data_IF_824782740177
#
_entry.id   IF_824782740177
#
_cell.length_a   1.000
_cell.length_b   1.000
_cell.length_c   1.000
_cell.angle_alpha   90.00
_cell.angle_beta   90.00
_cell.angle_gamma   90.00
#
_symmetry.space_group_name_H-M   'P 1'
#
loop_
_entity.id
_entity.type
_entity.pdbx_description
1 polymer ?
#
# COMPACT_ATOMS: atom_id res chain seq x y z
N UNK A 1 8.73 -0.71 -22.20
CA UNK A 1 8.88 -1.05 -20.84
C UNK A 1 8.75 -0.14 -19.96
N UNK A 2 7.87 -0.11 -19.28
CA UNK A 2 7.34 1.48 -18.50
C UNK A 2 7.83 1.54 -17.35
N UNK A 3 9.21 1.98 -17.57
CA UNK A 3 9.88 2.58 -16.11
C UNK A 3 8.90 3.31 -15.33
N UNK A 4 8.98 3.21 -14.02
CA UNK A 4 8.31 4.33 -13.29
C UNK A 4 8.96 4.81 -12.58
N UNK A 5 8.72 6.17 -12.42
CA UNK A 5 9.84 7.80 -11.75
C UNK A 5 9.38 8.01 -10.75
N UNK A 6 9.28 7.75 -9.55
CA UNK A 6 8.54 7.97 -8.23
C UNK A 6 9.01 9.48 -7.83
N UNK A 7 10.04 10.47 -8.41
CA UNK A 7 10.44 11.41 -8.53
C UNK A 7 9.39 12.19 -8.43
N UNK A 8 8.69 12.21 -10.22
CA UNK A 8 7.77 12.46 -10.69
C UNK A 8 6.01 12.26 -9.79
N UNK A 9 6.25 11.70 -8.99
CA UNK A 9 4.76 11.63 -7.84
C UNK A 9 5.01 12.39 -6.88
N UNK A 10 6.44 12.48 -5.96
CA UNK A 10 6.22 12.72 -4.63
C UNK A 10 6.22 14.20 -4.93
N UNK A 11 6.20 14.76 -3.71
CA UNK A 11 6.52 16.32 -2.85
C UNK A 11 7.31 16.10 -1.68
N UNK A 12 7.49 17.66 -1.35
CA UNK A 12 8.11 17.83 -0.22
C UNK A 12 6.92 17.19 1.16
N UNK A 13 6.04 16.93 1.14
CA UNK A 13 5.15 16.61 2.25
C UNK A 13 4.97 15.17 2.30
N UNK A 14 5.64 14.50 1.42
CA UNK A 14 5.28 13.08 1.19
C UNK A 14 6.01 12.41 2.16
N UNK A 15 5.67 11.39 2.42
CA UNK A 15 6.29 10.37 3.38
C UNK A 15 6.04 8.97 3.31
N UNK A 16 5.05 8.68 2.49
CA UNK A 16 4.24 7.67 2.15
C UNK A 16 3.83 6.97 0.44
N UNK A 17 4.59 6.23 0.03
CA UNK A 17 3.60 6.05 -1.56
C UNK A 17 3.43 4.65 -1.41
N UNK A 18 2.32 4.38 -1.67
CA UNK A 18 1.69 2.55 -2.16
C UNK A 18 1.25 2.68 -3.71
N UNK A 19 2.24 1.29 -4.04
CA UNK A 19 1.97 1.04 -5.37
C UNK A 19 1.33 -0.32 -5.59
N UNK A 20 0.19 0.05 -5.72
CA UNK A 20 -1.07 -1.27 -6.06
C UNK A 20 -0.81 -1.87 -7.34
N UNK A 21 -1.02 -2.87 -7.34
CA UNK A 21 -1.18 -4.34 -8.89
C UNK A 21 -2.61 -4.06 -8.89
N UNK A 22 -3.20 -3.69 -9.87
CA UNK A 22 -4.59 -3.83 -10.05
C UNK A 22 -4.79 -4.34 -11.39
N UNK A 23 -6.41 -5.15 -11.74
CA UNK A 23 -7.30 -5.37 -12.61
C UNK A 23 -7.69 -4.10 -13.04
N UNK A 24 -7.67 -3.85 -14.34
CA UNK A 24 -8.52 -2.98 -15.51
C UNK A 24 -9.60 -3.25 -15.90
N UNK A 25 -10.53 -2.71 -15.44
CA UNK A 25 -12.28 -3.65 -16.49
C UNK A 25 -12.77 -1.84 -16.99
N UNK A 26 -13.03 -2.26 -18.07
CA UNK A 26 -13.89 -1.03 -18.75
C UNK A 26 -15.17 -1.34 -18.33
N UNK A 27 -15.49 -0.21 -18.29
CA UNK A 27 -16.88 0.02 -17.70
C UNK A 27 -17.96 0.46 -19.05
N UNK A 28 -19.03 0.00 -19.72
CA UNK A 28 -19.79 0.25 -21.01
C UNK A 28 -19.56 2.08 -21.10
N UNK A 29 -19.41 3.08 -19.50
CA UNK A 29 -19.39 3.72 -19.53
C UNK A 29 -18.51 5.15 -19.24
N UNK A 30 -17.39 4.43 -19.75
CA UNK A 30 -16.10 4.84 -20.01
C UNK A 30 -15.68 5.60 -18.45
N UNK A 31 -15.87 5.01 -17.29
CA UNK A 31 -16.03 5.06 -15.82
C UNK A 31 -14.37 4.23 -15.91
N UNK A 32 -13.38 4.66 -15.62
CA UNK A 32 -12.08 3.58 -14.45
C UNK A 32 -12.67 2.71 -13.78
N UNK A 33 -12.69 1.82 -13.90
CA UNK A 33 -13.01 1.15 -12.55
C UNK A 33 -11.52 -0.39 -12.31
N UNK A 34 -11.15 0.72 -11.33
CA UNK A 34 -9.76 -0.21 -10.79
C UNK A 34 -10.08 -1.09 -9.69
N UNK A 35 -9.80 -2.35 -10.07
CA UNK A 35 -10.03 -3.56 -8.73
C UNK A 35 -8.63 -4.11 -9.02
N UNK A 36 -8.23 -3.40 -7.32
CA UNK A 36 -7.07 -3.71 -6.67
C UNK A 36 -7.16 -5.56 -6.38
N UNK A 37 -8.07 -6.39 -6.23
CA UNK A 37 -8.68 -7.46 -6.41
C UNK A 37 -7.65 -8.38 -7.30
N UNK A 38 -6.92 -9.27 -6.86
CA UNK A 38 -6.13 -9.74 -7.64
C UNK A 38 -6.43 -11.23 -7.96
N UNK A 39 -6.36 -12.18 -8.83
CA UNK A 39 -6.47 -13.45 -8.77
C UNK A 39 -5.71 -14.32 -7.97
N UNK A 40 -6.17 -15.43 -7.80
CA UNK A 40 -5.21 -16.20 -7.51
C UNK A 40 -3.95 -17.17 -7.90
N UNK A 41 -4.17 -16.80 -8.76
CA UNK A 41 -3.14 -17.42 -10.07
C UNK A 41 -1.38 -16.19 -9.27
N UNK A 42 -1.74 -14.63 -9.71
CA UNK A 42 -0.86 -14.09 -9.47
C UNK A 42 -0.88 -13.54 -7.89
N UNK A 43 -1.68 -14.38 -6.96
CA UNK A 43 -0.89 -14.66 -5.61
C UNK A 43 -0.32 -15.72 -5.05
N UNK A 44 -0.39 -16.80 -6.14
CA UNK A 44 0.28 -17.94 -5.95
C UNK A 44 2.08 -17.38 -6.38
N UNK A 45 2.30 -16.78 -7.93
CA UNK A 45 3.02 -16.35 -8.26
C UNK A 45 4.23 -15.41 -7.19
N UNK A 46 3.19 -14.72 -6.72
CA UNK A 46 4.19 -13.71 -5.43
C UNK A 46 4.42 -14.56 -4.32
N UNK A 47 3.92 -15.66 -3.66
CA UNK A 47 4.09 -16.56 -2.97
C UNK A 47 5.10 -17.12 -2.85
N UNK A 48 5.09 -18.10 -4.17
CA UNK A 48 6.33 -19.03 -4.48
C UNK A 48 7.37 -18.03 -4.56
N UNK A 49 7.64 -16.98 -5.17
CA UNK A 49 8.85 -15.87 -5.40
C UNK A 49 9.19 -15.43 -3.82
N UNK A 50 8.29 -14.87 -3.21
CA UNK A 50 8.71 -14.14 -2.15
C UNK A 50 8.57 -15.51 -0.67
N UNK A 51 9.71 -16.48 -0.10
CA UNK A 51 9.14 -17.27 0.63
C UNK A 51 9.79 -16.37 1.93
N UNK A 52 10.20 -15.75 2.25
CA UNK A 52 10.37 -14.96 3.98
C UNK A 52 9.36 -14.38 4.38
N UNK A 53 8.11 -14.50 4.04
CA UNK A 53 7.17 -13.32 4.07
C UNK A 53 6.93 -13.27 5.74
N UNK A 54 7.08 -12.23 6.49
CA UNK A 54 5.93 -11.94 7.64
C UNK A 54 4.37 -11.59 8.07
N UNK A 55 3.41 -12.67 8.73
CA UNK A 55 2.77 -12.31 9.08
C UNK A 55 2.38 -10.86 10.11
N UNK A 56 1.52 -9.90 9.76
CA UNK A 56 1.25 -8.99 10.24
C UNK A 56 -0.21 -8.82 10.52
N UNK A 57 -0.87 -8.66 11.71
CA UNK A 57 -2.35 -8.44 11.56
C UNK A 57 -2.85 -7.04 12.61
N UNK A 58 -3.25 -6.80 11.71
CA UNK A 58 -3.84 -5.39 12.35
C UNK A 58 -4.81 -4.84 12.31
N UNK A 59 -5.43 -4.88 13.44
CA UNK A 59 -6.94 -4.31 14.00
C UNK A 59 -7.26 -2.46 14.23
N UNK A 60 -7.87 -2.03 13.05
CA UNK A 60 -7.86 -0.67 13.18
C UNK A 60 -8.89 0.25 13.29
N UNK A 61 -9.64 1.17 14.00
CA UNK A 61 -10.57 1.71 14.77
C UNK A 61 -10.34 3.39 13.78
N UNK A 62 -11.18 3.51 13.24
CA UNK A 62 -11.21 4.85 12.06
C UNK A 62 -12.82 5.97 12.82
N UNK A 63 -11.74 6.67 13.24
CA UNK A 63 -12.63 8.56 13.48
C UNK A 63 -12.05 9.43 12.77
N UNK A 64 -13.12 9.88 11.79
CA UNK A 64 -12.58 11.60 11.12
C UNK A 64 -11.45 10.72 10.09
N UNK A 65 -10.51 11.72 10.00
CA UNK A 65 -9.34 11.70 9.33
C UNK A 65 -8.41 10.32 9.84
N UNK A 66 -8.37 10.31 11.21
CA UNK A 66 -7.30 9.30 12.02
C UNK A 66 -8.02 7.93 11.85
N UNK A 67 -7.15 6.94 12.56
CA UNK A 67 -7.58 5.85 12.75
C UNK A 67 -6.36 5.33 14.09
N UNK A 68 -7.00 4.42 14.95
CA UNK A 68 -6.15 3.89 16.08
C UNK A 68 -6.21 2.38 15.48
N UNK A 69 -4.15 2.06 15.49
CA UNK A 69 -4.19 0.67 15.18
C UNK A 69 -3.51 0.25 16.05
N UNK A 70 -3.73 -1.48 15.82
CA UNK A 70 -3.07 -2.25 17.26
C UNK A 70 -2.53 -3.63 16.03
N UNK A 71 -1.59 -3.56 16.40
CA UNK A 71 -0.38 -4.76 15.78
C UNK A 71 -1.15 -5.89 16.68
N UNK A 72 -2.37 -6.90 16.54
CA UNK A 72 -2.50 -8.27 17.12
C UNK A 72 -1.21 -9.23 17.54
N UNK A 73 -0.25 -9.07 17.31
CA UNK A 73 1.25 -10.25 17.27
C UNK A 73 2.09 -9.72 18.21
N UNK A 74 2.00 -8.50 18.69
CA UNK A 74 2.57 -7.66 19.86
C UNK A 74 1.76 -6.16 20.29
N UNK A 75 2.22 -5.78 21.47
CA UNK A 75 1.15 -4.94 22.51
C UNK A 75 1.64 -3.44 21.35
N UNK A 76 2.08 -3.50 20.14
CA UNK A 76 2.19 -2.10 19.70
C UNK A 76 0.87 -1.04 19.23
N UNK A 77 0.93 -0.25 19.39
CA UNK A 77 -0.49 1.11 19.15
C UNK A 77 0.25 1.97 18.42
N UNK A 78 -0.64 2.59 17.49
CA UNK A 78 -0.74 4.06 17.50
C UNK A 78 -1.66 4.61 16.82
N UNK A 79 -1.79 5.98 17.07
CA UNK A 79 -2.66 6.47 16.13
C UNK A 79 -2.19 7.54 15.01
N UNK A 80 -2.69 7.37 14.07
CA UNK A 80 -2.35 7.70 12.01
C UNK A 80 -3.32 8.38 11.81
N UNK A 81 -2.88 9.16 10.73
CA UNK A 81 -3.44 9.87 9.47
C UNK A 81 -2.97 9.68 8.20
N UNK A 82 -3.78 9.62 7.36
CA UNK A 82 -3.05 9.13 5.69
C UNK A 82 -3.83 10.67 5.31
N UNK A 83 -3.15 11.38 4.63
CA UNK A 83 -4.04 12.35 4.01
C UNK A 83 -3.48 11.96 2.34
N UNK A 84 -4.43 11.74 1.54
CA UNK A 84 -3.77 11.56 -0.18
C UNK A 84 -3.64 13.05 -0.74
N UNK A 85 -2.45 12.74 -0.91
CA UNK A 85 -1.33 14.01 -1.52
C UNK A 85 -1.95 13.87 -3.41
N UNK A 86 -1.88 12.38 -3.39
CA UNK A 86 -1.75 12.44 -5.32
C UNK A 86 -2.15 11.09 -5.68
N UNK A 87 -2.82 10.61 -6.43
CA UNK A 87 -3.14 9.19 -7.56
C UNK A 87 -2.72 9.74 -9.03
N UNK A 88 -1.97 8.65 -9.13
CA UNK A 88 -2.00 8.04 -10.99
C UNK A 88 -2.39 6.60 -10.68
N UNK A 89 -2.46 6.29 -12.44
CA UNK A 89 -2.86 4.80 -12.47
C UNK A 89 -1.86 4.94 -14.31
N UNK A 90 -1.10 3.63 -14.05
CA UNK A 90 0.27 3.15 -15.54
C UNK A 90 -0.83 1.91 -15.55
N UNK A 91 -1.17 2.20 -16.81
CA UNK A 91 -1.65 1.06 -17.56
C UNK A 91 -0.54 0.01 -18.40
N UNK A 92 -0.10 -0.81 -18.00
CA UNK A 92 1.00 -1.41 -18.23
C UNK A 92 0.56 -2.48 -19.52
N UNK A 93 0.45 -2.14 -20.99
CA UNK A 93 0.65 -2.62 -22.25
C UNK A 93 1.49 -4.37 -21.89
N UNK A 94 0.76 -5.12 -22.18
CA UNK A 94 1.71 -6.72 -22.23
C UNK A 94 2.08 -6.69 -21.15
N UNK A 95 1.14 -6.71 -19.81
CA UNK A 95 1.19 -7.54 -18.16
C UNK A 95 0.10 -7.61 -18.29
N UNK A 96 -0.29 -8.60 -17.15
CA UNK A 96 -1.39 -9.05 -16.01
C UNK A 96 -2.13 -8.14 -15.31
N UNK A 97 -1.77 -7.15 -15.21
CA UNK A 97 -1.70 -6.12 -14.33
C UNK A 97 -1.54 -5.19 -14.68
N UNK A 98 -2.16 -3.68 -14.25
CA UNK A 98 -1.73 -2.11 -14.24
C UNK A 98 -1.25 -1.93 -13.01
N UNK A 99 -0.94 -0.54 -12.54
CA UNK A 99 -0.65 -0.43 -11.53
C UNK A 99 -1.34 1.15 -11.04
N UNK A 100 -2.04 0.92 -9.89
CA UNK A 100 -2.54 2.30 -9.38
C UNK A 100 -1.49 2.91 -8.25
N UNK A 101 -1.03 4.23 -8.41
CA UNK A 101 -0.65 4.76 -7.33
C UNK A 101 -0.42 5.59 -6.50
N UNK A 102 -1.09 5.33 -4.96
CA UNK A 102 -1.14 6.83 -3.65
C UNK A 102 -0.21 6.86 -3.50
N UNK A 103 0.14 8.49 -3.27
CA UNK A 103 1.55 9.37 -2.62
C UNK A 103 0.26 9.66 -0.92
N UNK A 104 0.89 9.55 -0.09
CA UNK A 104 -0.21 10.07 1.39
C UNK A 104 1.36 11.10 1.89
N UNK A 105 0.57 11.84 2.84
CA UNK A 105 1.31 12.49 3.80
C UNK A 105 0.95 11.36 5.27
N UNK A 106 1.35 10.84 5.41
CA UNK A 106 1.39 9.83 6.94
C UNK A 106 1.64 10.50 8.39
N UNK A 107 0.72 10.56 8.96
CA UNK A 107 1.19 10.86 10.74
C UNK A 107 0.93 10.55 11.61
N UNK A 108 1.79 10.51 12.59
CA UNK A 108 1.27 9.51 13.77
C UNK A 108 1.46 10.69 14.84
N UNK A 109 0.48 10.32 15.84
CA UNK A 109 0.29 11.34 16.70
C UNK A 109 0.55 10.39 18.01
N UNK A 110 0.35 11.23 19.41
CA UNK A 110 0.00 10.31 21.01
C UNK A 110 -0.79 9.34 21.09
N UNK A 111 -0.50 8.33 21.64
CA UNK A 111 -2.25 7.41 21.18
C UNK A 111 -3.34 8.41 22.16
N UNK A 112 -2.93 8.76 23.09
CA UNK A 112 -4.31 9.78 24.31
C UNK A 112 -4.65 10.46 23.44
N UNK A 113 -4.52 11.01 21.97
CA UNK A 113 -5.36 11.97 21.49
C UNK A 113 -6.15 10.75 20.62
N UNK A 114 -6.43 9.74 20.42
CA UNK A 114 -7.40 9.07 20.10
C UNK A 114 -8.81 8.98 20.76
N UNK A 115 -10.01 9.42 20.81
CA UNK A 115 -11.18 9.67 21.76
C UNK A 115 -11.34 8.19 21.83
N UNK A 116 -11.74 8.49 23.40
CA UNK A 116 -12.39 7.13 23.71
C UNK A 116 -13.88 7.13 23.90
N UNK A 117 -14.41 6.83 22.69
CA UNK A 117 -15.91 7.12 22.12
C UNK A 117 -16.17 5.82 21.10
N UNK A 118 -17.72 5.56 21.92
CA UNK A 118 -18.30 4.08 20.78
C UNK A 118 -19.01 4.95 19.24
N UNK A 119 -18.64 6.38 18.65
CA UNK A 119 -18.54 6.88 17.87
C UNK A 119 -17.66 6.49 16.77
N UNK A 120 -17.48 5.30 16.70
CA UNK A 120 -16.35 4.74 15.71
C UNK A 120 -16.90 4.94 14.14
N UNK A 121 -16.51 5.33 13.51
CA UNK A 121 -16.57 5.14 12.12
C UNK A 121 -16.53 3.75 11.16
N UNK A 122 -15.76 3.26 11.19
CA UNK A 122 -15.22 2.15 10.67
C UNK A 122 -14.60 1.12 11.67
N UNK A 123 -14.54 -0.25 11.85
CA UNK A 123 -13.46 -0.79 12.34
C UNK A 123 -13.19 -1.70 10.86
N UNK A 124 -12.12 -1.93 10.91
CA UNK A 124 -10.99 -2.86 10.39
C UNK A 124 -9.72 -3.70 10.41
N UNK A 125 -10.44 -5.20 9.94
CA UNK A 125 -9.36 -6.32 10.76
C UNK A 125 -8.48 -6.73 9.28
N UNK A 126 -7.08 -6.87 9.32
CA UNK A 126 -6.41 -6.60 8.52
C UNK A 126 -5.13 -7.68 8.51
N UNK A 127 -4.56 -9.30 7.70
CA UNK A 127 -3.59 -9.65 7.73
C UNK A 127 -2.71 -8.95 6.24
N UNK A 128 -1.39 -8.47 6.54
CA UNK A 128 -0.66 -8.70 5.93
C UNK A 128 0.34 -9.44 5.45
N UNK A 129 1.05 -10.39 4.82
CA UNK A 129 2.07 -10.64 4.90
C UNK A 129 3.20 -9.55 4.01
N UNK A 130 4.32 -9.28 4.72
CA UNK A 130 5.00 -8.65 4.79
C UNK A 130 6.38 -8.86 4.00
N UNK A 131 6.85 -8.78 2.40
CA UNK A 131 8.30 -8.86 2.36
C UNK A 131 8.87 -7.37 2.75
N UNK A 132 9.70 -7.73 3.41
CA UNK A 132 10.56 -6.49 3.81
C UNK A 132 11.68 -6.68 2.98
N UNK A 133 12.20 -5.54 2.05
CA UNK A 133 12.85 -5.49 0.95
C UNK A 133 14.47 -4.50 2.02
N UNK A 134 13.92 -3.59 2.43
CA UNK A 134 14.36 -2.27 3.24
C UNK A 134 13.59 -1.81 4.16
N UNK A 135 14.18 -1.01 5.22
CA UNK A 135 13.51 -0.16 6.57
C UNK A 135 12.72 0.80 5.49
N UNK A 136 12.80 1.37 4.31
CA UNK A 136 12.16 1.77 3.43
C UNK A 136 11.23 1.34 2.66
N UNK A 137 11.18 0.00 1.96
CA UNK A 137 10.61 -0.60 0.93
C UNK A 137 10.25 -2.09 1.43
N UNK A 138 9.03 -2.23 1.26
CA UNK A 138 8.28 -3.79 1.63
C UNK A 138 7.16 -3.95 0.37
N UNK A 139 7.47 -5.20 -0.01
CA UNK A 139 6.23 -5.39 -0.63
C UNK A 139 5.31 -6.71 0.10
N UNK A 140 4.53 -5.98 -0.13
CA UNK A 140 3.01 -6.89 0.92
C UNK A 140 1.94 -7.34 0.03
N UNK A 141 1.38 -8.54 0.42
CA UNK A 141 0.22 -8.86 0.18
C UNK A 141 -0.60 -8.88 1.65
N UNK A 142 -2.21 -8.43 1.23
CA UNK A 142 -2.78 -7.82 1.91
C UNK A 142 -4.35 -9.00 2.00
N UNK A 143 -5.06 -9.18 2.78
CA UNK A 143 -5.95 -9.94 2.67
C UNK A 143 -6.95 -8.80 2.81
N UNK A 144 -7.98 -7.89 2.70
CA UNK A 144 -9.23 -6.94 2.63
C UNK A 144 -10.54 -7.33 2.62
N UNK A 145 -11.42 -8.20 3.94
CA UNK A 145 -12.43 -8.99 3.41
C UNK A 145 -12.61 -10.43 2.90
N UNK A 146 -11.40 -10.97 2.64
CA UNK A 146 -10.64 -12.14 1.89
C UNK A 146 -10.16 -12.12 0.68
N UNK A 147 -10.35 -10.75 0.39
CA UNK A 147 -9.89 -10.39 -0.94
C UNK A 147 -8.34 -9.97 -1.32
N UNK A 148 -7.28 -10.89 -2.02
CA UNK A 148 -5.98 -10.45 -2.16
C UNK A 148 -5.68 -9.45 -3.00
N UNK A 149 -4.73 -8.47 -2.26
CA UNK A 149 -4.23 -7.34 -2.88
C UNK A 149 -2.66 -7.14 -2.84
N UNK A 150 -2.27 -6.76 -3.43
CA UNK A 150 -0.67 -6.66 -3.82
C UNK A 150 -0.06 -5.82 -4.12
N UNK A 151 0.56 -5.04 -3.18
CA UNK A 151 1.23 -3.48 -3.40
C UNK A 151 2.94 -3.26 -2.86
N UNK A 152 3.58 -2.27 -3.33
CA UNK A 152 4.58 -2.04 -2.65
C UNK A 152 4.36 -1.02 -1.91
N UNK A 153 4.62 -0.87 -0.49
CA UNK A 153 4.96 0.50 0.02
C UNK A 153 6.20 1.08 -0.07
N UNK A 154 6.20 2.30 -0.18
CA UNK A 154 7.64 3.07 0.43
C UNK A 154 7.39 4.11 0.89
N UNK A 155 8.04 4.29 2.38
CA UNK A 155 8.51 5.43 3.44
C UNK A 155 9.61 6.22 3.12
N UNK A 156 8.74 7.33 2.13
CA UNK A 156 9.89 8.57 1.59
C UNK A 156 10.51 9.22 2.55
N UNK A 157 11.41 10.03 2.53
CA UNK A 157 12.01 11.08 3.09
C UNK A 157 12.91 11.96 2.22
N UNK A 158 12.79 12.79 2.59
CA UNK A 158 13.88 14.23 1.46
C UNK A 158 15.11 13.31 1.30
N UNK A 159 16.42 13.18 2.23
CA UNK A 159 17.54 12.83 2.09
C UNK A 159 18.15 11.12 1.60
N UNK A 160 17.01 11.00 0.56
CA UNK A 160 17.20 9.56 -0.16
C UNK A 160 17.64 9.52 -1.37
N UNK A 161 18.88 8.59 -1.63
CA UNK A 161 18.81 8.63 -2.86
C UNK A 161 17.84 7.81 -3.83
N UNK A 162 16.90 9.00 -4.62
CA UNK A 162 15.90 8.43 -5.12
C UNK A 162 15.93 7.59 -6.19
N UNK A 163 17.15 6.91 -6.66
CA UNK A 163 17.43 6.87 -8.33
C UNK A 163 17.73 5.46 -8.01
N UNK A 164 18.41 4.81 -6.51
CA UNK A 164 18.57 3.38 -6.02
C UNK A 164 16.72 2.95 -6.04
N UNK A 165 15.93 3.95 -5.02
CA UNK A 165 14.93 3.49 -4.87
C UNK A 165 13.82 3.07 -6.37
N UNK A 166 14.05 4.03 -7.38
CA UNK A 166 13.46 3.77 -8.74
C UNK A 166 13.89 2.53 -9.28
N UNK A 167 15.00 2.64 -9.03
CA UNK A 167 15.22 1.00 -8.88
C UNK A 167 15.38 -0.23 -8.83
N UNK A 168 14.79 -0.31 -7.32
CA UNK A 168 14.07 -1.38 -6.61
C UNK A 168 12.90 -1.26 -7.04
N UNK A 169 12.57 -0.40 -6.74
CA UNK A 169 10.61 -0.22 -7.59
C UNK A 169 10.44 -0.95 -8.75
N UNK A 170 11.32 -0.46 -9.58
CA UNK A 170 10.91 -1.07 -10.82
C UNK A 170 11.37 -2.71 -11.33
N UNK A 171 12.52 -3.24 -10.54
CA UNK A 171 12.55 -4.54 -10.63
C UNK A 171 11.16 -5.08 -9.59
N UNK A 172 10.67 -4.82 -9.10
CA UNK A 172 9.48 -5.67 -8.16
C UNK A 172 8.30 -5.29 -9.01
N UNK A 173 8.05 -4.52 -9.51
CA UNK A 173 6.89 -3.92 -10.81
C UNK A 173 7.04 -4.61 -11.75
N UNK A 174 8.11 -5.08 -11.99
CA UNK A 174 8.40 -6.17 -13.10
C UNK A 174 8.48 -7.62 -12.91
N UNK A 175 8.47 -7.64 -11.70
CA UNK A 175 8.64 -8.92 -11.28
C UNK A 175 7.40 -10.06 -11.19
N UNK A 176 6.13 -9.22 -11.17
CA UNK A 176 4.85 -9.81 -11.69
C UNK A 176 4.36 -9.54 -13.09
#
# INVERSE_FOLDING_TARGET
>A
MNKIDISSYISDDTNLVEIYFCLYKYNHENSININVKLSDDIVKKFKEKYKNIKLMKYKSYYINDKYYMYDLNNDYQSVNSRILLKKAHIIRRKKETDLFINVYKHEKYPSHLFPCTDNIDYISEVDIYEYKLTNRISFNLKYDDGAPIIYIEYKHSPNVEIDRINETINRLVNSL
#
